data_IF_048432052595
#
_entry.id   IF_048432052595
#
_cell.length_a   1.000
_cell.length_b   1.000
_cell.length_c   1.000
_cell.angle_alpha   90.00
_cell.angle_beta   90.00
_cell.angle_gamma   90.00
#
_symmetry.space_group_name_H-M   'P 1'
#
loop_
_entity.id
_entity.type
_entity.pdbx_description
1 polymer ?
#
# COMPACT_ATOMS: atom_id res chain seq x y z
N UNK A 1 -14.68 2.53 -34.01
CA UNK A 1 -13.84 1.96 -32.82
C UNK A 1 -13.36 0.49 -33.10
N UNK A 2 -11.73 0.91 -33.47
CA UNK A 2 -10.82 -0.39 -33.70
C UNK A 2 -11.51 -1.40 -33.34
N UNK A 3 -11.46 -2.90 -34.59
CA UNK A 3 -11.85 -3.85 -34.17
C UNK A 3 -11.16 -4.73 -33.14
N UNK A 4 -9.70 -4.37 -32.51
CA UNK A 4 -9.12 -4.50 -31.65
C UNK A 4 -9.67 -4.32 -30.34
N UNK A 5 -10.41 -2.49 -30.56
CA UNK A 5 -11.31 -2.61 -28.97
C UNK A 5 -12.14 -3.60 -28.51
N UNK A 6 -12.74 -3.91 -29.79
CA UNK A 6 -14.01 -4.80 -29.75
C UNK A 6 -13.63 -5.93 -28.92
N UNK A 7 -12.67 -6.46 -29.33
CA UNK A 7 -12.34 -8.12 -29.01
C UNK A 7 -11.72 -7.85 -27.51
N UNK A 8 -11.07 -6.51 -27.16
CA UNK A 8 -10.80 -6.15 -25.57
C UNK A 8 -11.74 -5.87 -24.94
N UNK A 9 -13.45 -5.13 -25.59
CA UNK A 9 -14.71 -5.06 -24.53
C UNK A 9 -14.98 -6.28 -24.05
N UNK A 10 -15.16 -7.36 -25.68
CA UNK A 10 -15.52 -8.37 -25.32
C UNK A 10 -15.17 -9.46 -24.32
N UNK A 11 -14.00 -9.91 -24.31
CA UNK A 11 -13.11 -10.41 -23.50
C UNK A 11 -13.25 -9.94 -22.00
N UNK A 12 -12.88 -8.57 -21.77
CA UNK A 12 -13.30 -7.75 -20.19
C UNK A 12 -15.14 -8.36 -19.92
N UNK A 13 -15.75 -7.96 -20.63
CA UNK A 13 -17.05 -8.48 -20.82
C UNK A 13 -16.81 -9.94 -20.04
N UNK A 14 -16.63 -11.17 -20.58
CA UNK A 14 -16.63 -12.41 -20.45
C UNK A 14 -15.73 -12.60 -19.17
N UNK A 15 -14.69 -11.82 -18.16
CA UNK A 15 -14.18 -12.66 -17.83
C UNK A 15 -14.37 -11.69 -16.78
N UNK A 16 -15.54 -10.56 -16.54
CA UNK A 16 -16.10 -10.06 -15.37
C UNK A 16 -17.43 -10.77 -15.44
N UNK A 17 -18.21 -11.32 -15.93
CA UNK A 17 -19.00 -12.32 -16.04
C UNK A 17 -18.71 -13.37 -15.07
N UNK A 18 -17.41 -14.28 -15.03
CA UNK A 18 -17.03 -15.03 -14.59
C UNK A 18 -16.90 -14.56 -13.07
N UNK A 19 -16.01 -13.29 -12.88
CA UNK A 19 -15.70 -13.06 -11.64
C UNK A 19 -17.21 -12.88 -10.69
N UNK A 20 -17.96 -12.20 -11.16
CA UNK A 20 -19.82 -11.91 -10.78
C UNK A 20 -20.60 -13.51 -10.54
N UNK A 21 -19.73 -14.41 -10.61
CA UNK A 21 -20.54 -15.80 -10.70
C UNK A 21 -21.06 -16.32 -9.20
N UNK A 22 -22.52 -16.28 -9.07
CA UNK A 22 -23.14 -16.31 -7.94
C UNK A 22 -23.24 -17.79 -7.08
N UNK A 23 -22.45 -18.83 -7.97
CA UNK A 23 -21.91 -20.33 -7.85
C UNK A 23 -21.48 -20.60 -6.31
N UNK A 24 -20.36 -19.52 -6.46
CA UNK A 24 -19.59 -19.59 -4.90
C UNK A 24 -20.52 -18.86 -4.05
N UNK A 25 -21.02 -19.26 -2.90
CA UNK A 25 -21.69 -18.52 -1.80
C UNK A 25 -21.09 -17.35 -1.14
N UNK A 26 -19.84 -17.72 -1.04
CA UNK A 26 -18.79 -16.26 -0.57
C UNK A 26 -18.89 -15.24 -1.69
N UNK A 27 -18.76 -15.34 -2.55
CA UNK A 27 -18.70 -14.20 -3.82
C UNK A 27 -20.40 -13.12 -3.92
N UNK A 28 -21.29 -15.00 -3.54
CA UNK A 28 -22.20 -14.26 -3.66
C UNK A 28 -22.87 -13.29 -2.48
N UNK A 29 -22.15 -13.66 -1.34
CA UNK A 29 -22.88 -12.68 -0.33
C UNK A 29 -21.36 -11.80 0.05
N UNK A 30 -20.30 -11.72 -1.09
CA UNK A 30 -19.50 -10.33 -1.53
C UNK A 30 -19.96 -9.45 -2.33
N UNK A 31 -20.68 -9.90 -2.98
CA UNK A 31 -21.37 -9.37 -4.39
C UNK A 31 -22.86 -8.28 -3.36
N UNK A 32 -23.52 -8.96 -2.54
CA UNK A 32 -24.54 -8.61 -1.61
C UNK A 32 -24.32 -7.13 -1.14
N UNK A 33 -22.77 -6.98 -0.08
CA UNK A 33 -22.53 -6.58 0.95
C UNK A 33 -21.49 -6.02 0.89
N UNK A 34 -20.97 -5.56 -0.88
CA UNK A 34 -19.60 -5.27 -1.00
C UNK A 34 -19.02 -4.09 -0.29
N UNK A 35 -19.41 -3.03 0.14
CA UNK A 35 -18.88 -2.35 1.30
C UNK A 35 -18.68 -3.06 2.73
N UNK A 36 -19.37 -3.89 3.22
CA UNK A 36 -19.04 -3.93 4.25
C UNK A 36 -17.91 -5.36 4.31
N UNK A 37 -18.11 -6.32 3.72
CA UNK A 37 -16.96 -7.30 2.75
C UNK A 37 -15.56 -6.74 2.45
N UNK A 38 -15.62 -5.43 2.13
CA UNK A 38 -14.41 -4.81 1.75
C UNK A 38 -13.66 -3.95 2.76
N UNK A 39 -14.06 -3.43 3.83
CA UNK A 39 -14.04 -3.21 4.95
C UNK A 39 -13.51 -3.84 6.04
N UNK A 40 -14.31 -4.79 6.16
CA UNK A 40 -13.91 -6.49 6.54
C UNK A 40 -12.32 -6.71 7.03
N UNK A 41 -12.38 -7.51 5.27
CA UNK A 41 -11.08 -7.38 4.66
C UNK A 41 -9.99 -6.44 5.07
N UNK A 42 -10.05 -5.24 4.70
CA UNK A 42 -9.27 -4.13 4.99
C UNK A 42 -8.77 -4.59 5.86
N UNK A 43 -9.08 -4.40 7.31
CA UNK A 43 -9.53 -4.32 9.05
C UNK A 43 -8.19 -5.70 9.24
N UNK A 44 -9.43 -6.70 8.36
CA UNK A 44 -8.96 -8.06 8.87
C UNK A 44 -7.11 -8.39 8.68
N UNK A 45 -7.00 -8.19 7.15
CA UNK A 45 -5.80 -7.68 6.67
C UNK A 45 -4.39 -7.01 7.35
N UNK A 46 -5.00 -6.10 7.97
CA UNK A 46 -4.11 -4.68 8.83
C UNK A 46 -3.81 -5.64 9.91
N UNK A 47 -5.03 -5.81 10.56
CA UNK A 47 -4.66 -6.84 11.99
C UNK A 47 -3.37 -8.05 11.91
N UNK A 48 -3.49 -8.80 10.36
CA UNK A 48 -2.96 -9.98 10.63
C UNK A 48 -1.26 -9.70 10.02
N UNK A 49 -1.56 -8.55 9.02
CA UNK A 49 -0.36 -8.06 8.75
C UNK A 49 1.21 -7.27 9.73
N UNK A 50 0.36 -6.65 11.15
CA UNK A 50 0.72 -5.78 12.20
C UNK A 50 1.68 -7.52 12.61
N UNK A 51 0.46 -8.28 13.08
CA UNK A 51 0.64 -9.79 13.92
C UNK A 51 2.11 -10.08 13.40
N UNK A 52 1.53 -10.85 11.66
CA UNK A 52 2.91 -11.32 10.95
C UNK A 52 4.05 -10.43 11.30
N UNK A 53 4.22 -9.26 11.32
CA UNK A 53 5.12 -8.47 10.99
C UNK A 53 5.99 -8.19 12.89
N UNK A 54 5.54 -8.26 13.21
CA UNK A 54 5.64 -7.72 14.94
C UNK A 54 6.37 -9.65 14.93
N UNK A 55 5.62 -10.76 15.08
CA UNK A 55 6.34 -12.51 15.28
C UNK A 55 6.93 -12.41 14.60
N UNK A 56 7.41 -12.44 13.33
CA UNK A 56 8.23 -13.01 12.18
C UNK A 56 9.42 -11.79 11.72
N UNK A 57 9.28 -10.21 11.98
CA UNK A 57 10.19 -9.40 11.19
C UNK A 57 10.34 -8.95 12.75
N UNK A 58 10.21 -8.66 13.56
CA UNK A 58 10.49 -7.86 14.87
C UNK A 58 11.13 -9.45 15.99
N UNK A 59 10.36 -10.12 15.62
CA UNK A 59 11.03 -11.62 16.17
C UNK A 59 9.97 -11.81 18.09
N UNK A 60 8.71 -11.33 18.08
CA UNK A 60 8.24 -10.97 19.13
C UNK A 60 7.61 -12.71 19.52
N UNK A 61 7.86 -12.66 20.98
CA UNK A 61 7.02 -14.04 21.61
C UNK A 61 5.43 -13.62 21.49
N UNK A 62 4.66 -14.44 21.57
CA UNK A 62 3.30 -14.33 21.74
C UNK A 62 2.52 -13.47 22.56
N UNK A 63 3.67 -13.23 24.37
CA UNK A 63 3.29 -12.89 25.37
C UNK A 63 3.61 -10.84 25.09
N UNK A 64 4.25 -10.51 24.16
CA UNK A 64 5.21 -9.37 23.94
C UNK A 64 4.31 -8.71 23.12
N UNK A 65 3.31 -9.25 22.19
CA UNK A 65 2.86 -8.70 21.65
C UNK A 65 2.14 -7.16 21.58
N UNK A 66 2.50 -6.09 21.12
CA UNK A 66 1.32 -4.81 20.88
C UNK A 66 0.10 -4.91 20.65
N UNK A 67 -0.63 -4.77 21.32
CA UNK A 67 -2.12 -4.82 21.00
C UNK A 67 -2.38 -3.62 20.55
N UNK A 68 -1.91 -2.40 21.19
CA UNK A 68 -1.84 -1.14 20.90
C UNK A 68 -2.04 -0.86 19.54
N UNK A 69 -0.33 -0.88 19.41
CA UNK A 69 -0.29 -0.89 17.58
C UNK A 69 -0.67 -1.98 16.74
N UNK A 70 -1.39 -2.83 16.97
CA UNK A 70 -2.03 -3.86 16.37
C UNK A 70 -3.59 -3.18 16.13
N UNK A 71 -4.04 -2.41 17.73
CA UNK A 71 -5.35 -1.74 17.32
C UNK A 71 -5.15 -0.84 16.43
N UNK A 72 -3.92 0.17 16.30
CA UNK A 72 -3.87 1.74 15.44
C UNK A 72 -3.92 1.28 13.88
N UNK A 73 -3.20 -0.22 13.62
CA UNK A 73 -3.07 -0.58 12.23
C UNK A 73 -4.74 -1.28 11.75
N UNK A 74 -5.47 -1.97 12.81
CA UNK A 74 -7.14 -2.51 12.38
C UNK A 74 -7.61 -1.50 12.39
N UNK A 75 -7.44 -0.29 13.17
CA UNK A 75 -8.82 1.40 13.01
C UNK A 75 -8.04 1.66 11.51
N UNK A 76 -6.72 2.18 11.23
CA UNK A 76 -6.42 2.27 9.94
C UNK A 76 -6.73 1.58 8.57
N UNK A 77 -6.87 0.23 9.08
CA UNK A 77 -7.22 -0.41 7.76
C UNK A 77 -9.22 -0.71 7.82
N UNK A 78 -9.39 -0.45 8.97
CA UNK A 78 -11.10 0.29 9.05
C UNK A 78 -11.43 1.56 8.44
N UNK A 79 -11.07 2.31 8.68
CA UNK A 79 -11.17 3.87 8.55
C UNK A 79 -10.67 3.97 7.16
N UNK A 80 -9.68 4.21 7.01
CA UNK A 80 -9.08 4.83 5.74
C UNK A 80 -9.09 3.81 4.39
N UNK A 81 -8.82 2.36 4.57
CA UNK A 81 -8.73 1.22 3.86
C UNK A 81 -10.01 0.81 3.16
N UNK A 82 -10.65 0.42 4.29
CA UNK A 82 -12.26 -0.07 4.60
C UNK A 82 -13.07 1.33 3.53
N UNK A 83 -13.64 2.52 4.80
CA UNK A 83 -14.53 3.53 4.84
C UNK A 83 -14.08 4.25 3.29
N UNK A 84 -12.63 5.18 3.72
CA UNK A 84 -12.35 5.88 2.43
C UNK A 84 -11.56 5.74 1.55
N UNK A 85 -10.89 4.62 0.93
CA UNK A 85 -10.79 4.07 0.04
C UNK A 85 -11.56 3.10 -0.90
N UNK A 86 -13.17 2.49 -0.16
CA UNK A 86 -14.50 1.97 -0.64
C UNK A 86 -14.96 3.46 -1.58
N UNK A 87 -15.20 4.24 -0.32
CA UNK A 87 -15.85 5.52 -1.08
C UNK A 87 -15.07 6.31 -2.42
N UNK A 88 -13.65 6.05 -2.12
CA UNK A 88 -12.62 6.85 -3.63
C UNK A 88 -13.04 6.11 -4.61
N UNK A 89 -12.82 4.60 -4.59
CA UNK A 89 -12.75 3.87 -5.73
C UNK A 89 -13.99 3.64 -5.97
N UNK A 90 -14.83 3.44 -5.49
CA UNK A 90 -16.23 2.37 -5.89
C UNK A 90 -17.63 3.81 -6.38
N UNK A 91 -17.48 4.87 -5.05
CA UNK A 91 -18.31 5.80 -5.78
C UNK A 91 -17.34 7.24 -6.07
N UNK A 92 -16.85 7.71 -5.71
CA UNK A 92 -15.49 8.93 -6.23
C UNK A 92 -15.70 9.15 -7.74
N UNK A 93 -14.83 7.82 -8.29
CA UNK A 93 -14.31 7.86 -9.38
C UNK A 93 -15.28 7.06 -10.38
N UNK A 94 -16.44 6.35 -10.09
CA UNK A 94 -17.57 5.78 -10.83
C UNK A 94 -18.50 7.76 -10.97
N UNK A 95 -18.34 8.20 -10.03
CA UNK A 95 -19.14 9.13 -9.87
C UNK A 95 -18.20 10.64 -11.41
N UNK A 96 -17.12 10.53 -11.09
CA UNK A 96 -16.39 11.42 -11.79
C UNK A 96 -16.26 10.56 -13.16
N UNK A 97 -15.25 9.66 -13.49
CA UNK A 97 -15.49 8.89 -14.95
C UNK A 97 -16.55 7.43 -14.83
N UNK A 98 -18.00 8.02 -15.39
CA UNK A 98 -18.97 6.80 -15.54
C UNK A 98 -18.43 5.51 -16.16
N UNK A 99 -18.76 4.47 -15.85
CA UNK A 99 -18.55 3.60 -16.97
C UNK A 99 -17.32 2.69 -16.45
N UNK A 100 -17.55 1.68 -17.11
CA UNK A 100 -16.29 0.68 -17.06
C UNK A 100 -15.56 0.29 -18.62
N UNK A 101 -15.84 1.38 -19.04
CA UNK A 101 -14.79 1.82 -20.95
C UNK A 101 -13.35 1.77 -20.74
N UNK A 102 -12.92 1.05 -22.19
CA UNK A 102 -11.38 1.68 -21.88
C UNK A 102 -10.77 3.25 -21.66
N UNK A 103 -11.77 4.12 -21.65
CA UNK A 103 -11.48 5.62 -21.59
C UNK A 103 -11.66 5.55 -20.56
N UNK A 104 -12.67 5.24 -19.48
CA UNK A 104 -13.21 5.67 -18.16
C UNK A 104 -12.26 5.19 -17.15
N UNK A 105 -11.68 4.16 -17.85
CA UNK A 105 -10.38 3.00 -17.27
C UNK A 105 -9.20 3.31 -17.28
N UNK A 106 -8.55 4.39 -18.48
CA UNK A 106 -7.58 5.10 -18.01
C UNK A 106 -7.78 6.31 -17.56
N UNK A 107 -8.86 6.87 -17.42
CA UNK A 107 -8.97 8.20 -16.51
C UNK A 107 -9.06 8.04 -15.34
N UNK A 108 -9.61 6.92 -15.01
CA UNK A 108 -10.08 6.23 -13.34
C UNK A 108 -7.98 6.22 -13.27
N UNK A 109 -7.36 5.63 -13.74
CA UNK A 109 -5.78 4.86 -13.55
C UNK A 109 -4.73 6.34 -13.71
N UNK A 110 -5.14 7.29 -14.68
CA UNK A 110 -4.63 8.48 -14.66
C UNK A 110 -4.80 9.15 -13.23
N UNK A 111 -5.76 9.46 -12.89
CA UNK A 111 -6.57 10.27 -11.82
C UNK A 111 -5.61 9.65 -10.05
N UNK A 112 -5.36 8.38 -10.69
CA UNK A 112 -4.86 7.99 -9.02
C UNK A 112 -3.35 7.75 -9.43
N UNK A 113 -2.84 7.28 -10.68
CA UNK A 113 -1.29 7.18 -10.44
C UNK A 113 -0.64 9.05 -10.95
N UNK A 114 -1.09 10.19 -11.39
CA UNK A 114 -0.46 11.50 -11.45
C UNK A 114 -1.40 12.47 -10.35
N UNK A 115 -2.54 11.87 -10.29
CA UNK A 115 -2.84 13.29 -9.16
C UNK A 115 -2.71 12.95 -7.68
N UNK A 116 -2.91 11.98 -7.49
CA UNK A 116 -2.90 10.98 -6.12
C UNK A 116 -1.55 10.38 -5.30
N UNK A 117 -1.14 9.83 -6.31
CA UNK A 117 0.52 9.36 -6.06
C UNK A 117 1.25 10.61 -5.57
N UNK A 118 1.60 11.08 -6.79
CA UNK A 118 2.99 12.30 -6.33
C UNK A 118 2.45 13.28 -5.62
N UNK A 119 0.92 13.77 -5.47
CA UNK A 119 0.58 15.42 -4.72
C UNK A 119 0.45 14.73 -3.09
N UNK A 120 -0.38 13.60 -3.16
CA UNK A 120 -0.84 13.10 -1.97
C UNK A 120 0.11 11.94 -1.52
N UNK A 121 0.47 10.71 -1.96
CA UNK A 121 1.09 9.88 -1.42
C UNK A 121 2.35 9.94 -1.32
N UNK A 122 3.26 10.15 -2.03
CA UNK A 122 4.51 10.60 -1.61
C UNK A 122 5.04 11.89 -0.71
N UNK A 123 4.26 13.08 -0.94
CA UNK A 123 4.42 13.81 0.30
C UNK A 123 4.04 13.45 1.48
N UNK A 124 3.15 12.81 1.85
CA UNK A 124 2.79 12.51 3.06
C UNK A 124 3.62 11.20 3.62
N UNK A 125 4.23 10.33 2.41
CA UNK A 125 5.00 9.12 2.88
C UNK A 125 6.62 9.59 3.36
N UNK A 126 6.76 10.85 2.67
CA UNK A 126 8.23 11.03 2.78
C UNK A 126 8.20 12.31 4.63
N UNK A 127 7.42 12.89 4.13
CA UNK A 127 7.21 13.41 5.64
C UNK A 127 7.11 12.65 6.96
N UNK A 128 5.84 11.50 6.87
CA UNK A 128 6.22 10.77 7.99
C UNK A 128 7.15 9.94 8.01
N UNK A 129 8.05 9.15 7.16
CA UNK A 129 9.31 9.22 7.53
C UNK A 129 10.19 10.08 7.80
N UNK A 130 10.45 11.17 7.57
CA UNK A 130 11.14 12.09 8.56
C UNK A 130 10.61 12.69 9.18
N UNK A 131 9.73 12.52 9.60
CA UNK A 131 9.10 12.74 11.41
C UNK A 131 9.60 11.50 12.34
N UNK A 132 9.30 10.51 12.27
CA UNK A 132 9.52 9.33 12.73
C UNK A 132 11.27 9.05 12.57
N UNK A 133 12.12 9.43 12.16
CA UNK A 133 13.81 9.24 11.60
C UNK A 133 14.13 10.08 12.53
N UNK A 134 13.67 12.06 12.77
CA UNK A 134 14.11 12.68 13.32
C UNK A 134 12.54 13.00 14.90
N UNK A 135 12.38 11.79 15.16
CA UNK A 135 11.79 12.91 16.63
C UNK A 135 11.04 13.96 16.42
N UNK A 136 10.69 14.11 15.65
CA UNK A 136 9.45 15.61 15.54
C UNK A 136 9.58 16.04 14.19
N UNK A 137 9.30 17.35 14.02
CA UNK A 137 8.49 18.27 12.71
C UNK A 137 9.46 19.37 12.86
N UNK A 138 9.70 20.17 12.32
CA UNK A 138 10.97 20.89 11.82
C UNK A 138 11.16 21.92 10.86
N UNK A 139 11.39 23.27 10.95
CA UNK A 139 11.52 23.57 9.43
C UNK A 139 12.43 23.37 8.85
N UNK A 140 13.76 22.60 9.79
CA UNK A 140 15.03 22.06 8.88
C UNK A 140 14.62 20.68 8.29
N UNK A 141 13.46 19.92 8.96
CA UNK A 141 12.91 18.71 8.52
C UNK A 141 12.43 18.81 7.14
N UNK A 142 11.79 20.25 6.99
CA UNK A 142 10.84 20.67 5.71
C UNK A 142 11.86 20.73 4.97
N UNK A 143 12.94 21.36 4.54
CA UNK A 143 14.09 21.27 3.80
C UNK A 143 15.31 20.02 3.42
N UNK A 144 15.13 18.92 4.58
CA UNK A 144 15.91 17.94 3.98
C UNK A 144 14.69 16.69 3.23
N UNK A 145 13.50 16.72 3.77
CA UNK A 145 12.29 16.04 3.46
C UNK A 145 12.14 17.00 1.49
N UNK A 146 12.32 18.00 1.47
CA UNK A 146 12.49 18.25 0.01
C UNK A 146 13.08 18.15 -0.80
N UNK A 147 14.44 17.85 0.14
CA UNK A 147 16.01 17.68 -1.11
C UNK A 147 15.97 15.95 -1.39
N UNK A 148 15.28 15.29 -0.23
CA UNK A 148 15.23 13.59 -0.59
C UNK A 148 14.46 13.08 -1.30
N UNK A 149 12.92 14.40 -1.37
CA UNK A 149 11.92 13.74 -2.52
C UNK A 149 12.60 14.10 -3.83
N UNK A 150 13.29 15.43 -4.39
CA UNK A 150 13.82 15.77 -5.08
C UNK A 150 14.97 14.31 -5.77
N UNK A 151 15.07 14.03 -4.81
CA UNK A 151 16.26 12.75 -5.52
C UNK A 151 16.24 11.70 -5.58
N UNK A 152 15.32 11.07 -4.82
CA UNK A 152 14.58 9.54 -4.79
C UNK A 152 13.48 9.53 -5.71
N UNK A 153 11.95 10.61 -5.85
CA UNK A 153 10.57 10.67 -6.43
C UNK A 153 10.90 10.12 -7.80
N UNK A 154 12.16 10.04 -8.78
CA UNK A 154 12.47 9.66 -9.83
C UNK A 154 12.30 7.94 -9.85
N UNK A 155 12.69 7.55 -8.96
CA UNK A 155 13.33 5.93 -9.41
C UNK A 155 11.71 5.47 -8.46
N UNK A 156 11.21 6.30 -7.45
CA UNK A 156 10.22 5.86 -6.73
C UNK A 156 8.77 6.16 -7.49
N UNK A 157 8.75 6.85 -8.23
CA UNK A 157 7.68 6.93 -9.07
C UNK A 157 8.10 5.90 -10.05
N UNK A 158 8.48 5.27 -10.43
CA UNK A 158 8.78 4.14 -11.47
C UNK A 158 8.63 3.06 -10.82
N UNK A 159 8.95 2.62 -9.60
CA UNK A 159 8.95 1.58 -9.09
C UNK A 159 7.41 1.35 -8.57
N UNK A 160 6.77 2.87 -8.17
CA UNK A 160 5.57 2.78 -7.61
C UNK A 160 4.61 2.38 -8.68
N UNK A 161 4.50 3.51 -10.08
CA UNK A 161 4.08 3.07 -11.76
C UNK A 161 4.46 1.59 -11.82
N UNK A 162 5.14 0.53 -11.85
CA UNK A 162 5.74 -0.27 -12.09
C UNK A 162 4.57 -1.49 -11.25
N UNK A 163 3.88 -1.03 -10.26
CA UNK A 163 3.04 -2.08 -9.55
C UNK A 163 1.95 -1.25 -9.43
N UNK A 164 1.86 -0.31 -9.61
CA UNK A 164 0.04 0.36 -9.59
C UNK A 164 -0.74 0.66 -10.81
N UNK A 165 0.04 0.99 -12.02
CA UNK A 165 -0.67 0.98 -12.81
C UNK A 165 -1.26 -0.17 -13.53
N UNK A 166 -0.44 -1.13 -13.81
CA UNK A 166 -1.23 -2.70 -14.03
C UNK A 166 -2.22 -3.30 -13.00
N UNK A 167 -1.72 -2.94 -11.76
CA UNK A 167 -2.93 -3.11 -10.50
C UNK A 167 -4.20 -2.21 -10.69
N UNK A 168 -4.31 -1.11 -11.46
CA UNK A 168 -5.31 0.07 -11.12
C UNK A 168 -5.89 -0.32 -12.83
N UNK A 169 -5.27 -0.69 -13.66
CA UNK A 169 -5.91 -1.23 -14.73
C UNK A 169 -7.09 -2.47 -14.83
N UNK A 170 -6.40 -3.57 -13.75
CA UNK A 170 -7.22 -4.85 -13.38
C UNK A 170 -8.39 -4.38 -12.61
N UNK A 171 -7.83 -3.37 -11.22
CA UNK A 171 -9.06 -2.52 -10.74
C UNK A 171 -10.20 -1.77 -11.18
N UNK A 172 -10.26 -1.25 -12.07
CA UNK A 172 -10.80 -0.36 -12.71
C UNK A 172 -11.36 -1.01 -14.24
N UNK A 173 -11.05 -1.85 -14.60
CA UNK A 173 -11.39 -2.07 -15.86
C UNK A 173 -11.58 -3.59 -15.78
N UNK A 174 -11.15 -4.58 -15.03
CA UNK A 174 -11.81 -6.39 -15.04
C UNK A 174 -12.70 -6.37 -13.72
N UNK A 175 -12.18 -5.92 -12.79
CA UNK A 175 -12.66 -6.15 -11.13
C UNK A 175 -14.18 -5.86 -10.70
N UNK A 176 -14.72 -6.25 -10.32
CA UNK A 176 -16.34 -6.08 -10.09
C UNK A 176 -15.46 -5.02 -8.63
N UNK A 177 -17.21 -4.55 -8.15
CA UNK A 177 -17.05 -3.62 -7.11
C UNK A 177 -16.57 -4.10 -5.71
N UNK A 178 -16.73 -5.40 -5.35
CA UNK A 178 -16.72 -6.27 -4.09
C UNK A 178 -15.36 -6.71 -3.96
N UNK A 179 -14.39 -6.91 -5.31
CA UNK A 179 -13.31 -7.39 -5.42
C UNK A 179 -11.97 -6.50 -5.35
N UNK A 180 -12.73 -4.99 -5.74
CA UNK A 180 -11.21 -4.30 -6.30
C UNK A 180 -10.70 -4.06 -4.77
N UNK A 181 -11.06 -3.73 -3.92
CA UNK A 181 -10.45 -3.50 -2.45
C UNK A 181 -9.87 -4.56 -2.03
N UNK A 182 -10.33 -5.76 -1.93
CA UNK A 182 -9.91 -7.53 -1.70
C UNK A 182 -8.17 -7.11 -2.48
N UNK A 183 -8.47 -6.54 -3.37
CA UNK A 183 -7.07 -7.07 -4.67
C UNK A 183 -6.21 -5.94 -4.33
N UNK A 184 -6.67 -4.62 -4.15
CA UNK A 184 -5.69 -3.69 -3.88
C UNK A 184 -4.85 -3.47 -2.32
N UNK A 185 -5.60 -4.27 -1.70
CA UNK A 185 -5.61 -4.31 0.48
C UNK A 185 -4.24 -6.17 -0.25
N UNK A 186 -4.35 -6.79 -0.85
CA UNK A 186 -3.25 -7.76 -1.05
C UNK A 186 -2.06 -6.85 -1.44
N UNK A 187 -2.10 -6.17 -2.68
CA UNK A 187 -1.21 -5.90 -3.30
C UNK A 187 -0.25 -4.61 -2.27
N UNK A 188 -0.99 -4.09 -1.66
CA UNK A 188 -1.06 -3.12 -0.40
C UNK A 188 0.42 -4.08 0.67
N UNK A 189 0.17 -5.29 0.95
CA UNK A 189 0.62 -5.90 2.04
C UNK A 189 2.25 -5.55 1.07
N UNK A 190 2.76 -6.51 -0.11
CA UNK A 190 4.25 -6.61 -0.55
C UNK A 190 4.66 -5.10 -0.96
N UNK A 191 3.88 -3.86 -1.53
CA UNK A 191 4.11 -2.57 -1.66
C UNK A 191 5.01 -2.00 -0.26
N UNK A 192 4.29 -2.39 0.58
CA UNK A 192 4.46 -1.67 2.19
C UNK A 192 5.67 -2.76 2.65
N UNK A 193 6.21 -4.33 2.15
CA UNK A 193 7.40 -4.29 2.13
C UNK A 193 8.35 -4.04 1.72
N UNK A 194 8.09 -4.12 0.28
CA UNK A 194 9.18 -3.02 -0.52
C UNK A 194 9.70 -1.72 -0.35
N UNK A 195 8.48 -0.80 0.15
CA UNK A 195 9.10 0.51 1.11
C UNK A 195 9.95 0.01 1.86
N UNK A 196 9.75 -0.78 2.99
CA UNK A 196 10.28 -0.87 3.88
C UNK A 196 11.89 -1.68 4.18
N UNK A 197 11.91 -2.54 2.94
CA UNK A 197 13.67 -3.18 2.72
C UNK A 197 13.89 -1.60 2.16
N UNK A 198 13.33 -0.69 1.26
CA UNK A 198 14.08 0.02 0.26
C UNK A 198 14.45 1.07 1.29
N UNK A 199 13.18 1.76 1.78
CA UNK A 199 13.74 2.92 2.51
C UNK A 199 13.53 2.97 4.26
N UNK A 200 13.32 1.85 4.84
CA UNK A 200 13.50 1.41 6.22
C UNK A 200 14.70 1.07 6.79
N UNK A 201 15.67 1.66 6.12
CA UNK A 201 16.83 2.31 6.91
C UNK A 201 16.68 3.41 8.36
N UNK A 202 16.46 2.10 9.26
CA UNK A 202 16.94 3.08 10.97
C UNK A 202 18.44 2.82 10.46
N UNK A 203 18.96 3.89 11.30
CA UNK A 203 20.57 3.43 11.41
C UNK A 203 20.70 2.23 12.63
N UNK A 204 21.13 1.23 12.35
CA UNK A 204 21.40 -0.08 12.68
C UNK A 204 22.92 -0.23 12.90
N UNK A 205 23.34 1.02 12.39
CA UNK A 205 25.22 0.82 12.14
C UNK A 205 25.40 2.04 13.43
N UNK A 206 24.90 3.05 13.97
CA UNK A 206 24.85 3.74 14.90
C UNK A 206 25.05 3.46 16.50
N UNK A 207 24.10 2.36 16.87
CA UNK A 207 23.79 1.58 17.53
C UNK A 207 25.23 0.16 18.30
N UNK A 208 25.51 -0.04 17.09
CA UNK A 208 26.63 -1.14 17.00
C UNK A 208 28.06 -0.53 17.14
N UNK A 209 28.36 0.70 16.59
CA UNK A 209 29.71 1.27 17.20
C UNK A 209 29.75 1.66 18.72
N UNK A 210 28.30 2.04 19.17
CA UNK A 210 28.29 2.43 20.80
C UNK A 210 28.19 1.46 21.39
N UNK A 211 27.82 0.30 21.12
CA UNK A 211 27.76 -1.03 22.05
C UNK A 211 28.99 -2.30 22.13
N UNK A 212 30.48 -1.32 20.93
CA UNK A 212 31.60 -2.10 21.55
C UNK A 212 31.56 -1.79 22.62
N UNK A 213 32.13 -2.02 23.86
CA UNK A 213 33.02 -2.00 24.75
C UNK A 213 34.70 -1.41 23.68
N UNK A 214 35.30 -0.72 24.36
CA UNK A 214 36.55 0.01 23.31
C UNK A 214 37.65 -1.04 23.66
N UNK A 215 37.14 -2.03 24.48
CA UNK A 215 37.98 -2.99 25.19
C UNK A 215 38.43 -3.81 23.92
N UNK A 216 37.36 -4.03 23.04
CA UNK A 216 37.61 -5.47 22.13
C UNK A 216 38.60 -5.20 20.97
N UNK A 217 38.82 -3.64 20.67
CA UNK A 217 39.62 -3.65 19.47
C UNK A 217 41.25 -3.57 20.34
N UNK A 218 41.29 -3.05 21.60
CA UNK A 218 42.67 -3.62 22.11
C UNK A 218 43.02 -5.02 22.11
N UNK A 219 42.07 -6.16 22.35
CA UNK A 219 42.84 -7.96 22.34
C UNK A 219 43.13 -7.68 21.30
N UNK A 220 42.59 -7.17 19.76
CA UNK A 220 42.94 -8.01 18.56
C UNK A 220 44.72 -7.55 17.98
N UNK A 221 44.79 -5.79 18.66
CA UNK A 221 45.91 -5.70 18.55
C UNK A 221 47.36 -6.02 19.46
N UNK A 222 46.86 -6.94 20.30
CA UNK A 222 47.89 -7.42 21.05
C UNK A 222 48.57 -8.85 20.57
N UNK A 223 47.50 -9.40 19.59
CA UNK A 223 47.94 -11.01 19.02
C UNK A 223 48.52 -10.86 17.57
N UNK A 224 48.83 -9.59 17.32
CA UNK A 224 49.34 -9.46 15.78
C UNK A 224 51.05 -9.38 16.09
#
# INVERSE_FOLDING_TARGET
MSVALRIASTALHRARGALTSPRNPINAYMMRHPAQTSVAFTAVKTIFADLFTQMVVDGYSLDKIDWTRNAVFGTFGFCYMGCFQYWLFNILFFRLFPGVTVKSTIQKVCADQFIKGPFFYFPVFYLVRSAINERGVDQSIMSSVRNTYKHNIRSDLKAYWSVWLPAHCITFGVLPKHLRLPWIASLSFFWCCYLSTTHGSYNHDKEMEGVLPTTATAIVTANQ
#
